data_IF_690455919055
#
_entry.id   IF_690455919055
#
_cell.length_a   1.000
_cell.length_b   1.000
_cell.length_c   1.000
_cell.angle_alpha   90.00
_cell.angle_beta   90.00
_cell.angle_gamma   90.00
#
_symmetry.space_group_name_H-M   'P 1'
#
loop_
_entity.id
_entity.type
_entity.pdbx_description
1 polymer ?
#
# COMPACT_ATOMS: atom_id res chain seq x y z
N UNK A 1 17.86 25.28 -19.38
CA UNK A 1 18.17 24.95 -18.18
C UNK A 1 18.26 22.85 -18.03
N UNK A 2 18.53 22.44 -17.11
CA UNK A 2 18.27 21.01 -17.04
C UNK A 2 16.66 20.40 -16.51
N UNK A 3 15.81 20.31 -16.75
CA UNK A 3 14.50 19.94 -16.49
C UNK A 3 14.71 19.04 -15.48
N UNK A 4 14.52 19.69 -14.11
CA UNK A 4 14.21 19.02 -13.13
C UNK A 4 13.20 18.19 -12.41
N UNK A 5 13.79 16.56 -12.30
CA UNK A 5 13.03 15.81 -11.87
C UNK A 5 12.15 15.80 -10.75
N UNK A 6 11.92 16.59 -9.59
CA UNK A 6 12.00 16.97 -8.79
C UNK A 6 10.26 17.86 -9.07
N UNK A 7 10.74 18.48 -9.92
CA UNK A 7 9.42 19.40 -10.00
C UNK A 7 8.34 18.82 -11.54
N UNK A 8 8.76 18.12 -12.26
CA UNK A 8 8.05 16.89 -13.08
C UNK A 8 6.97 16.24 -12.45
N UNK A 9 7.64 15.66 -11.01
CA UNK A 9 7.28 14.64 -10.33
C UNK A 9 6.04 15.41 -9.88
N UNK A 10 6.37 16.90 -8.96
CA UNK A 10 5.36 18.00 -8.37
C UNK A 10 4.11 18.02 -9.41
N UNK A 11 4.62 18.51 -10.32
CA UNK A 11 3.48 18.68 -11.75
C UNK A 11 2.95 17.16 -11.95
N UNK A 12 3.23 16.25 -11.86
CA UNK A 12 2.20 14.92 -11.83
C UNK A 12 2.85 14.15 -13.09
N UNK A 13 3.85 14.22 -13.34
CA UNK A 13 4.65 14.17 -14.97
C UNK A 13 5.68 12.50 -14.37
N UNK A 14 5.44 11.78 -14.44
CA UNK A 14 6.03 10.47 -13.63
C UNK A 14 7.29 9.54 -13.89
N UNK A 15 6.43 9.63 -15.57
CA UNK A 15 7.06 9.46 -16.65
C UNK A 15 8.64 9.89 -17.11
N UNK A 16 8.01 11.13 -17.22
CA UNK A 16 8.88 12.09 -17.53
C UNK A 16 10.22 12.33 -16.73
N UNK A 17 9.96 12.44 -15.06
CA UNK A 17 10.70 12.62 -14.33
C UNK A 17 11.34 11.09 -14.41
N UNK A 18 11.14 9.74 -14.66
CA UNK A 18 11.56 8.90 -14.51
C UNK A 18 12.67 8.82 -16.31
N UNK A 19 12.78 9.02 -16.86
CA UNK A 19 13.50 9.18 -18.13
C UNK A 19 14.95 10.61 -17.95
N UNK A 20 14.40 11.59 -17.02
CA UNK A 20 15.51 12.38 -16.82
C UNK A 20 16.10 11.67 -15.57
N UNK A 21 15.65 11.09 -14.81
CA UNK A 21 16.76 10.55 -13.65
C UNK A 21 17.66 9.28 -14.39
N UNK A 22 16.67 8.40 -15.40
CA UNK A 22 17.52 7.38 -16.21
C UNK A 22 18.80 8.21 -16.77
N UNK A 23 18.31 8.87 -17.32
CA UNK A 23 19.50 9.44 -17.76
C UNK A 23 20.51 10.31 -16.89
N UNK A 24 20.48 11.09 -16.28
CA UNK A 24 20.77 11.80 -15.01
C UNK A 24 22.07 10.36 -14.27
N UNK A 25 21.40 9.41 -13.96
CA UNK A 25 22.24 8.26 -13.59
C UNK A 25 23.39 7.52 -14.31
N UNK A 26 23.17 8.04 -15.82
CA UNK A 26 23.95 7.24 -16.46
C UNK A 26 25.84 7.81 -15.96
N UNK A 27 25.40 9.15 -15.98
CA UNK A 27 26.57 10.16 -15.25
C UNK A 27 27.61 10.25 -14.01
N UNK A 28 26.24 10.39 -13.01
CA UNK A 28 26.19 10.19 -11.69
C UNK A 28 25.85 8.82 -10.92
N UNK A 29 26.72 8.04 -11.15
CA UNK A 29 26.10 6.29 -10.61
C UNK A 29 26.07 6.66 -9.21
N UNK A 30 27.02 7.14 -8.42
CA UNK A 30 27.35 6.96 -7.03
C UNK A 30 25.75 7.88 -6.27
N UNK A 31 25.17 8.70 -7.05
CA UNK A 31 24.70 9.60 -6.44
C UNK A 31 22.94 9.02 -5.73
N UNK A 32 23.07 8.81 -4.12
CA UNK A 32 22.22 7.67 -3.79
C UNK A 32 20.80 8.34 -3.66
N UNK A 33 21.06 9.62 -3.54
CA UNK A 33 19.62 10.36 -3.49
C UNK A 33 19.11 10.59 -4.49
N UNK A 34 19.43 10.51 -5.49
CA UNK A 34 18.47 10.75 -7.15
C UNK A 34 18.22 9.01 -7.32
N UNK A 35 18.79 7.90 -7.07
CA UNK A 35 18.70 6.80 -7.23
C UNK A 35 17.54 6.46 -6.19
N UNK A 36 17.54 6.64 -5.21
CA UNK A 36 16.09 6.46 -4.40
C UNK A 36 15.48 7.38 -4.88
N UNK A 37 15.10 8.20 -5.16
CA UNK A 37 13.87 8.64 -6.15
C UNK A 37 13.53 8.36 -7.20
N UNK A 38 14.94 7.59 -8.26
CA UNK A 38 14.10 6.55 -9.09
C UNK A 38 13.43 5.56 -8.47
N UNK A 39 14.07 4.49 -7.54
CA UNK A 39 13.54 3.55 -7.32
C UNK A 39 11.89 4.00 -6.91
N UNK A 40 12.11 4.89 -6.10
CA UNK A 40 10.16 5.01 -5.79
C UNK A 40 9.50 5.26 -7.14
N UNK A 41 9.80 6.31 -7.39
CA UNK A 41 8.70 6.36 -8.73
C UNK A 41 8.94 5.05 -10.01
N UNK A 42 9.97 4.31 -10.14
CA UNK A 42 9.36 3.22 -10.66
C UNK A 42 8.86 2.21 -10.26
N UNK A 43 8.27 2.31 -8.96
CA UNK A 43 7.27 1.71 -8.03
C UNK A 43 6.30 1.70 -8.53
N UNK A 44 5.79 3.01 -8.22
CA UNK A 44 4.76 3.86 -8.56
C UNK A 44 4.15 3.80 -9.96
N UNK A 45 5.18 3.72 -11.00
CA UNK A 45 5.15 2.87 -12.59
C UNK A 45 4.64 1.24 -13.15
N UNK A 46 5.17 0.92 -11.85
CA UNK A 46 4.67 -0.77 -12.20
C UNK A 46 6.09 -1.11 -12.47
N UNK A 47 6.81 -0.80 -12.49
CA UNK A 47 8.30 -0.86 -13.20
C UNK A 47 9.40 -1.49 -11.86
N UNK A 48 8.49 -2.49 -11.49
CA UNK A 48 9.17 -3.13 -10.29
C UNK A 48 10.50 -3.81 -10.48
N UNK A 49 10.65 -4.25 -11.71
CA UNK A 49 11.77 -4.98 -12.26
C UNK A 49 13.15 -3.84 -12.24
N UNK A 50 12.88 -2.76 -12.52
CA UNK A 50 13.67 -2.17 -13.11
C UNK A 50 14.04 -0.69 -11.58
N UNK A 51 12.82 -1.20 -10.62
CA UNK A 51 13.00 -0.86 -9.10
C UNK A 51 13.81 -1.34 -8.33
N UNK A 52 13.62 -2.80 -8.04
CA UNK A 52 14.58 -4.00 -7.60
C UNK A 52 16.19 -3.73 -8.11
N UNK A 53 16.37 -3.62 -9.19
CA UNK A 53 17.82 -3.12 -9.75
C UNK A 53 18.19 -1.50 -9.22
N UNK A 54 17.83 -1.03 -8.93
CA UNK A 54 18.00 0.46 -8.34
C UNK A 54 17.66 -0.15 -6.70
N UNK A 55 17.61 -0.93 -6.50
CA UNK A 55 17.80 -1.26 -4.93
C UNK A 55 18.80 -1.72 -4.54
N UNK A 56 19.24 -2.80 -5.54
CA UNK A 56 20.61 -3.51 -5.36
C UNK A 56 21.72 -2.81 -5.41
N UNK A 57 21.49 -2.04 -6.05
CA UNK A 57 22.37 -0.67 -6.14
C UNK A 57 22.07 -0.08 -5.03
N UNK A 58 21.75 0.49 -4.49
CA UNK A 58 21.54 1.23 -2.98
C UNK A 58 21.69 -0.01 -2.33
N UNK A 59 21.26 -0.91 -1.96
CA UNK A 59 21.87 -2.08 -0.92
C UNK A 59 23.42 -2.39 -0.66
N UNK A 60 24.26 -1.92 -1.96
CA UNK A 60 25.42 -2.63 -2.17
C UNK A 60 26.10 -0.98 -0.85
N UNK A 61 27.38 -1.96 -0.23
CA UNK A 61 28.11 -1.14 0.43
C UNK A 61 28.63 -0.65 1.59
N UNK A 62 27.44 -1.33 2.66
CA UNK A 62 27.41 -2.08 3.63
C UNK A 62 26.32 -2.77 4.47
N UNK A 63 26.55 -3.45 5.33
CA UNK A 63 25.63 -4.36 6.21
C UNK A 63 24.25 -3.71 6.74
N UNK A 64 24.63 -2.35 7.09
CA UNK A 64 23.04 -1.69 7.30
C UNK A 64 21.85 -1.22 6.07
N UNK A 65 23.24 -0.99 5.28
CA UNK A 65 21.99 -0.76 3.47
C UNK A 65 21.86 -2.06 3.05
N UNK A 66 22.38 -3.11 3.67
CA UNK A 66 21.63 -4.12 2.77
C UNK A 66 20.11 -4.75 4.12
N UNK A 67 20.60 -4.74 5.39
CA UNK A 67 19.30 -4.77 6.24
C UNK A 67 18.17 -3.76 5.92
N UNK A 68 18.16 -2.48 5.23
CA UNK A 68 17.24 -1.50 5.24
C UNK A 68 16.38 -1.79 4.15
N UNK A 69 17.42 -2.42 3.22
CA UNK A 69 16.93 -2.70 1.61
C UNK A 69 15.89 -4.30 1.91
N UNK A 70 15.81 -5.07 2.69
CA UNK A 70 15.12 -6.06 2.82
C UNK A 70 13.81 -6.19 2.85
N UNK A 71 13.12 -5.22 3.63
CA UNK A 71 11.93 -4.46 3.71
C UNK A 71 11.36 -4.41 2.77
N UNK A 72 12.19 -3.47 1.34
CA UNK A 72 11.88 -3.22 0.16
C UNK A 72 11.94 -4.29 -0.71
N UNK A 73 12.54 -5.29 -1.11
CA UNK A 73 13.12 -6.27 -1.25
C UNK A 73 11.19 -7.15 -1.67
N UNK A 74 11.58 -7.62 0.23
CA UNK A 74 9.93 -8.12 0.99
C UNK A 74 8.90 -7.61 -0.18
N UNK A 75 8.40 -5.74 0.13
CA UNK A 75 7.55 -4.89 -0.37
C UNK A 75 7.27 -5.65 -1.78
N UNK A 76 8.26 -5.48 -2.66
CA UNK A 76 7.97 -5.83 -3.71
C UNK A 76 8.15 -6.97 -4.58
N UNK A 77 8.43 -8.16 -3.86
CA UNK A 77 7.93 -9.53 -3.99
C UNK A 77 6.27 -9.48 -3.30
N UNK A 78 5.71 -8.87 -2.56
CA UNK A 78 4.44 -8.94 -2.42
C UNK A 78 3.45 -8.03 -3.35
N UNK A 79 4.32 -6.99 -3.45
CA UNK A 79 3.56 -6.31 -4.82
C UNK A 79 3.26 -6.98 -5.84
N UNK A 80 4.20 -7.88 -6.32
CA UNK A 80 3.83 -8.81 -7.61
C UNK A 80 3.48 -9.83 -7.26
N UNK A 81 3.28 -10.37 -5.95
CA UNK A 81 1.83 -11.65 -5.76
C UNK A 81 0.70 -10.91 -5.61
N UNK A 82 0.18 -9.47 -5.13
CA UNK A 82 -0.89 -8.50 -5.05
C UNK A 82 -1.27 -8.22 -6.67
N UNK A 83 0.10 -8.17 -7.69
CA UNK A 83 -0.80 -8.18 -8.94
C UNK A 83 -1.24 -9.23 -9.76
N UNK A 84 -0.65 -10.14 -9.47
CA UNK A 84 -0.95 -11.53 -9.70
C UNK A 84 -2.43 -12.13 -9.37
N UNK A 85 -2.62 -11.74 -7.99
CA UNK A 85 -4.04 -11.48 -7.52
C UNK A 85 -4.85 -11.11 -8.14
N UNK A 86 -5.05 -10.01 -8.39
CA UNK A 86 -5.53 -8.78 -9.22
C UNK A 86 -6.06 -9.78 -10.28
N UNK A 87 -4.87 -10.02 -11.33
CA UNK A 87 -5.38 -10.13 -12.64
C UNK A 87 -5.54 -11.28 -13.00
N UNK A 88 -5.43 -12.51 -12.39
CA UNK A 88 -6.65 -13.39 -12.01
C UNK A 88 -7.93 -13.28 -11.32
N UNK A 89 -8.13 -12.62 -10.69
CA UNK A 89 -9.38 -12.94 -9.65
C UNK A 89 -9.80 -13.40 -9.12
N UNK A 90 -8.42 -14.13 -8.14
CA UNK A 90 -8.55 -15.03 -7.50
C UNK A 90 -8.81 -14.78 -6.24
N UNK A 91 -9.79 -13.95 -5.59
CA UNK A 91 -10.48 -13.43 -4.58
C UNK A 91 -11.21 -14.37 -3.48
N UNK A 92 -10.89 -14.42 -2.38
CA UNK A 92 -11.68 -15.46 -1.54
C UNK A 92 -13.37 -15.28 -2.04
N UNK A 93 -13.93 -16.30 -2.19
CA UNK A 93 -15.15 -16.04 -2.00
C UNK A 93 -15.83 -15.89 -0.41
N UNK A 94 -15.44 -15.74 0.72
CA UNK A 94 -16.37 -15.73 1.84
C UNK A 94 -16.36 -13.94 1.43
N UNK A 95 -17.22 -13.30 2.07
CA UNK A 95 -17.69 -12.10 2.89
C UNK A 95 -17.34 -11.94 4.51
N UNK A 96 -16.17 -11.46 4.64
CA UNK A 96 -16.12 -11.33 6.78
C UNK A 96 -17.04 -10.13 6.85
N UNK A 97 -17.74 -10.36 7.92
CA UNK A 97 -18.64 -9.44 8.77
C UNK A 97 -16.77 -8.29 9.39
N UNK A 98 -17.56 -6.84 9.18
CA UNK A 98 -16.82 -5.98 9.82
C UNK A 98 -17.27 -5.31 11.24
N UNK A 99 -16.81 -5.47 12.23
CA UNK A 99 -16.90 -5.79 13.48
C UNK A 99 -17.28 -3.76 13.20
N UNK A 100 -18.43 -3.11 14.41
CA UNK A 100 -18.13 -1.88 14.69
C UNK A 100 -16.98 -1.26 15.09
N UNK A 101 -16.46 -0.21 15.60
CA UNK A 101 -15.15 -0.22 16.36
C UNK A 101 -15.02 1.49 16.08
N UNK A 102 -13.77 2.66 16.45
CA UNK A 102 -13.46 3.62 16.44
C UNK A 102 -12.20 4.23 15.02
N UNK A 103 -12.41 4.95 14.31
CA UNK A 103 -11.74 5.44 13.54
C UNK A 103 -11.16 7.05 13.71
N UNK A 104 -9.66 6.53 13.91
CA UNK A 104 -9.21 8.66 14.60
C UNK A 104 -10.12 8.38 15.33
N UNK A 105 -10.64 7.88 16.66
CA UNK A 105 -11.41 8.31 17.74
C UNK A 105 -12.95 8.96 17.62
N UNK A 106 -13.46 8.40 16.38
CA UNK A 106 -15.02 8.32 15.88
C UNK A 106 -15.53 6.94 15.49
N UNK A 107 -16.64 6.73 16.49
CA UNK A 107 -17.42 5.72 16.48
C UNK A 107 -17.95 5.31 14.97
N UNK A 108 -17.85 4.25 14.51
CA UNK A 108 -18.67 3.52 13.31
C UNK A 108 -18.91 2.45 13.66
N UNK A 109 -19.95 1.97 12.29
CA UNK A 109 -21.04 0.80 12.57
C UNK A 109 -20.48 -0.26 11.46
N UNK A 110 -20.11 0.01 10.67
CA UNK A 110 -19.76 -0.50 9.55
C UNK A 110 -17.97 0.22 8.66
N UNK A 111 -17.06 -0.91 8.50
CA UNK A 111 -16.01 -0.15 7.76
C UNK A 111 -15.58 -1.72 6.43
N UNK A 112 -15.62 -0.88 5.55
CA UNK A 112 -14.69 -1.75 3.86
C UNK A 112 -13.55 -0.80 3.42
N UNK A 113 -12.47 -1.68 3.07
CA UNK A 113 -12.36 -0.84 1.52
C UNK A 113 -13.51 -0.60 0.32
N UNK A 114 -12.83 0.52 -0.69
CA UNK A 114 -13.56 0.84 -1.29
C UNK A 114 -14.20 -0.08 -2.79
N UNK A 115 -13.02 -0.85 -3.15
CA UNK A 115 -12.40 -2.07 -4.17
C UNK A 115 -13.02 -3.24 -2.93
N UNK A 116 -14.84 -3.06 -3.56
CA UNK A 116 -15.78 -4.60 -3.32
C UNK A 116 -15.28 -5.91 -3.30
N UNK A 117 -14.24 -6.02 -4.36
CA UNK A 117 -13.31 -7.63 -3.68
C UNK A 117 -12.22 -7.72 -3.01
N UNK A 118 -11.80 -6.83 -2.72
CA UNK A 118 -10.96 -6.62 -0.70
C UNK A 118 -11.93 -6.89 -0.17
N UNK A 119 -13.52 -5.80 -0.13
CA UNK A 119 -14.05 -5.75 0.92
C UNK A 119 -13.82 -5.03 2.42
N UNK A 120 -14.14 -6.09 3.40
CA UNK A 120 -14.25 -5.71 4.94
C UNK A 120 -12.86 -6.81 5.33
N UNK A 121 -11.65 -6.47 4.62
CA UNK A 121 -10.18 -7.12 4.92
C UNK A 121 -9.28 -6.06 4.77
N UNK A 122 -8.35 -6.22 5.59
CA UNK A 122 -6.89 -4.91 5.13
C UNK A 122 -6.28 -6.04 4.13
N UNK A 123 -5.66 -5.61 3.51
CA UNK A 123 -4.59 -5.70 2.34
C UNK A 123 -3.04 -5.60 3.46
N UNK A 124 -1.95 -6.65 3.78
CA UNK A 124 -0.94 -6.48 4.46
C UNK A 124 -0.16 -7.00 3.41
N UNK A 125 1.22 -6.38 3.80
CA UNK A 125 2.73 -7.26 3.09
C UNK A 125 3.26 -7.15 4.38
N UNK A 126 3.21 -8.59 4.98
CA UNK A 126 4.04 -8.58 6.22
C UNK A 126 4.95 -9.84 6.34
N UNK A 127 6.14 -9.87 6.18
CA UNK A 127 7.24 -10.76 5.95
C UNK A 127 7.32 -11.17 5.19
N UNK A 128 7.01 -10.49 3.59
CA UNK A 128 7.47 -10.42 2.31
C UNK A 128 6.12 -11.26 1.74
N UNK A 129 5.39 -11.90 2.25
CA UNK A 129 3.81 -12.09 1.76
C UNK A 129 3.05 -11.04 1.79
N UNK A 130 2.10 -11.19 0.50
CA UNK A 130 0.96 -10.21 0.33
C UNK A 130 -0.71 -11.17 0.98
N UNK A 131 -1.02 -10.94 2.21
CA UNK A 131 -1.86 -11.19 2.87
C UNK A 131 -3.28 -10.29 2.82
N UNK A 132 -4.80 -10.96 2.91
CA UNK A 132 -5.74 -10.21 3.24
C UNK A 132 -6.26 -10.68 4.23
N UNK A 133 -6.11 -9.66 5.58
CA UNK A 133 -6.81 -10.04 6.61
C UNK A 133 -8.08 -9.68 7.23
N UNK A 134 -8.90 -10.07 7.16
CA UNK A 134 -10.32 -9.96 7.63
C UNK A 134 -10.41 -8.92 8.58
N UNK A 135 -11.37 -8.03 8.91
CA UNK A 135 -11.63 -6.78 9.94
C UNK A 135 -11.69 -7.27 11.51
N UNK A 136 -12.81 -8.29 11.14
CA UNK A 136 -13.07 -9.25 12.23
C UNK A 136 -11.84 -10.14 13.13
N UNK A 137 -10.42 -10.03 12.18
CA UNK A 137 -9.08 -10.47 13.10
C UNK A 137 -8.49 -9.63 12.85
N UNK A 138 -8.80 -8.29 13.14
CA UNK A 138 -8.11 -7.16 13.33
C UNK A 138 -8.41 -6.27 14.97
N UNK A 139 -7.51 -6.41 15.95
CA UNK A 139 -7.86 -5.58 17.01
C UNK A 139 -7.88 -4.11 17.25
N UNK A 140 -6.69 -3.78 16.21
CA UNK A 140 -6.01 -2.49 15.92
C UNK A 140 -5.25 -1.98 15.02
N UNK A 141 -5.30 -1.05 14.16
CA UNK A 141 -4.32 -0.99 13.23
C UNK A 141 -3.95 0.61 13.47
N UNK A 142 -2.62 0.87 13.91
CA UNK A 142 -1.61 3.01 14.28
C UNK A 142 -0.55 2.57 13.07
N UNK A 143 -1.25 3.77 12.59
CA UNK A 143 -0.50 4.81 10.95
C UNK A 143 0.21 6.18 11.55
N UNK A 144 1.22 5.97 11.44
CA UNK A 144 2.03 7.93 11.13
C UNK A 144 1.53 8.10 9.70
N UNK A 145 1.60 9.59 9.62
CA UNK A 145 1.73 10.56 8.78
C UNK A 145 2.90 9.90 7.80
N UNK A 146 2.52 10.03 6.84
CA UNK A 146 3.82 9.40 5.28
C UNK A 146 4.71 10.68 5.56
N UNK A 147 6.05 10.06 5.98
CA UNK A 147 6.83 11.21 6.31
C UNK A 147 8.08 10.76 4.69
N UNK A 148 8.03 9.47 3.74
CA UNK A 148 8.46 9.65 2.91
C UNK A 148 7.60 9.16 1.37
N UNK A 149 8.24 9.45 0.47
CA UNK A 149 7.40 9.33 -0.80
C UNK A 149 6.93 7.57 -0.82
N UNK A 150 7.79 6.74 -0.39
CA UNK A 150 7.43 5.70 -0.41
C UNK A 150 5.99 5.24 0.41
N UNK A 151 6.32 5.76 1.50
CA UNK A 151 5.22 6.22 2.80
C UNK A 151 3.62 5.84 2.11
N UNK A 152 3.64 7.03 0.94
CA UNK A 152 1.93 7.13 -0.04
C UNK A 152 1.89 5.89 -0.85
N UNK A 153 2.52 4.86 -1.19
CA UNK A 153 2.72 3.91 -1.61
C UNK A 153 2.44 2.66 -1.16
N UNK A 154 3.35 2.28 -0.14
CA UNK A 154 3.20 1.53 0.83
C UNK A 154 3.26 2.03 2.60
N UNK A 155 2.22 2.05 3.62
CA UNK A 155 2.21 2.53 4.68
C UNK A 155 2.62 2.00 5.62
N UNK A 156 4.11 2.24 6.43
CA UNK A 156 3.95 1.51 7.86
C UNK A 156 2.95 1.31 8.69
N UNK A 157 2.51 0.36 9.36
CA UNK A 157 1.90 0.84 10.36
C UNK A 157 2.26 -0.80 11.22
N UNK A 158 1.42 -0.61 12.62
CA UNK A 158 1.27 -1.55 13.50
C UNK A 158 0.01 -2.34 13.49
N UNK A 159 -0.05 -3.24 13.20
CA UNK A 159 -1.42 -4.16 13.47
C UNK A 159 -1.07 -5.44 14.42
N UNK A 160 -2.17 -4.62 15.34
CA UNK A 160 -2.46 -5.99 16.37
C UNK A 160 -3.92 -6.97 15.79
N UNK A 161 -3.48 -8.00 16.08
CA UNK A 161 -4.62 -9.26 15.85
C UNK A 161 -5.71 -9.32 17.12
N UNK A 162 -6.58 -9.56 16.76
CA UNK A 162 -7.85 -9.77 17.35
C UNK A 162 -7.23 -11.23 18.58
N UNK A 163 -8.17 -10.92 19.72
CA UNK A 163 -7.67 -13.11 20.25
C UNK A 163 -8.46 -14.29 19.84
N UNK A 164 -9.13 -13.63 18.81
CA UNK A 164 -10.23 -14.93 17.83
C UNK A 164 -8.68 -15.73 16.63
N UNK A 165 -7.88 -14.79 16.41
CA UNK A 165 -7.11 -14.94 15.39
C UNK A 165 -5.91 -16.20 16.08
N UNK A 166 -5.52 -17.29 15.77
CA UNK A 166 -4.48 -18.24 15.35
C UNK A 166 -3.29 -17.89 15.08
N UNK A 167 -3.24 -17.14 14.21
CA UNK A 167 -2.59 -16.80 13.94
C UNK A 167 -1.14 -15.97 14.10
N UNK A 168 0.13 -15.68 13.67
CA UNK A 168 1.45 -14.91 14.25
C UNK A 168 0.31 -13.44 14.29
N UNK A 169 0.98 -12.79 15.50
CA UNK A 169 0.41 -11.64 15.45
C UNK A 169 1.98 -10.87 14.32
N UNK A 170 1.42 -9.38 14.04
CA UNK A 170 1.80 -9.23 12.22
C UNK A 170 3.21 -7.85 12.96
N UNK A 171 2.49 -7.60 13.94
CA UNK A 171 3.76 -6.10 14.20
C UNK A 171 3.46 -5.08 13.28
N UNK A 172 4.85 -4.57 13.04
CA UNK A 172 4.84 -3.37 11.84
C UNK A 172 4.80 -4.57 10.74
N UNK A 173 4.02 -3.53 9.66
CA UNK A 173 3.87 -3.96 8.40
C UNK A 173 3.85 -3.10 7.47
N UNK A 174 4.04 -3.25 6.09
CA UNK A 174 3.58 -2.09 5.41
C UNK A 174 2.45 -2.44 4.85
N UNK A 175 1.55 -1.63 4.58
CA UNK A 175 0.08 -1.43 3.64
C UNK A 175 0.24 -0.66 2.03
N UNK A 176 -0.20 -1.33 1.52
CA UNK A 176 -0.70 -0.46 -0.09
C UNK A 176 -1.32 0.08 0.28
N UNK A 177 -1.06 1.72 0.18
CA UNK A 177 -2.15 2.62 -0.18
C UNK A 177 -2.68 2.94 -1.30
N UNK A 178 -1.83 2.50 -2.83
CA UNK A 178 -2.29 2.50 -3.72
C UNK A 178 -3.19 1.01 -4.36
N UNK A 179 -3.98 1.61 -5.27
CA UNK A 179 -5.21 0.17 -5.34
C UNK A 179 -4.14 -0.26 -6.98
N UNK A 180 -4.02 -1.47 -6.92
CA UNK A 180 -3.58 -2.23 -8.04
C UNK A 180 -3.67 -1.45 -9.37
N UNK A 181 -2.64 -1.74 -10.42
CA UNK A 181 -2.33 -1.47 -11.82
C UNK A 181 -3.40 0.23 -11.98
N UNK A 182 -2.71 0.76 -10.77
CA UNK A 182 -3.29 2.50 -11.30
C UNK A 182 -2.22 2.89 -12.21
N UNK A 183 -1.05 2.57 -12.05
CA UNK A 183 0.24 2.61 -13.39
C UNK A 183 -0.78 2.65 -14.60
N UNK A 184 -1.82 2.22 -14.66
CA UNK A 184 -2.44 1.59 -16.28
C UNK A 184 -3.19 3.07 -16.26
N UNK A 185 -3.44 3.98 -16.04
CA UNK A 185 -4.76 4.93 -16.08
C UNK A 185 -3.50 6.09 -16.80
N UNK A 186 -4.10 6.47 -17.71
CA UNK A 186 -3.46 7.74 -18.18
C UNK A 186 -2.72 9.06 -17.45
N UNK A 187 -3.81 9.45 -16.80
CA UNK A 187 -3.92 10.17 -15.64
C UNK A 187 -2.27 10.09 -14.69
N UNK A 188 -1.51 10.15 -14.71
CA UNK A 188 -0.57 10.10 -13.67
C UNK A 188 -0.47 10.66 -12.15
N UNK A 189 -1.37 11.26 -11.84
CA UNK A 189 -1.77 11.49 -10.45
C UNK A 189 -2.48 10.67 -10.05
N UNK A 190 -2.93 9.74 -10.65
CA UNK A 190 -3.67 7.95 -10.02
C UNK A 190 -2.53 7.44 -9.45
N UNK A 191 -1.63 7.44 -10.67
CA UNK A 191 -0.31 6.23 -10.25
C UNK A 191 0.12 7.19 -9.15
N UNK A 192 0.71 8.39 -8.28
CA UNK A 192 1.24 8.89 -7.02
C UNK A 192 -0.28 8.67 -5.98
N UNK A 193 -1.29 8.04 -6.53
CA UNK A 193 -2.50 8.55 -5.20
C UNK A 193 -3.26 9.45 -4.84
N UNK A 194 -2.70 10.26 -5.73
CA UNK A 194 -2.99 11.71 -5.43
C UNK A 194 -4.53 11.97 -5.66
N UNK A 195 -5.05 11.42 -6.35
CA UNK A 195 -6.35 11.13 -7.10
C UNK A 195 -7.12 9.83 -6.95
N UNK A 196 -7.93 9.83 -6.57
CA UNK A 196 -8.88 8.50 -6.82
C UNK A 196 -9.83 8.46 -7.67
N UNK A 197 -9.97 7.41 -9.02
CA UNK A 197 -11.00 7.10 -9.91
C UNK A 197 -11.93 5.74 -9.09
N UNK A 198 -12.76 5.89 -10.14
CA UNK A 198 -13.79 4.71 -9.66
C UNK A 198 -13.92 4.04 -11.08
N UNK A 199 -13.66 3.04 -11.74
CA UNK A 199 -13.98 2.68 -13.08
C UNK A 199 -15.04 1.78 -13.33
N UNK A 200 -16.00 2.18 -13.81
CA UNK A 200 -17.07 1.46 -13.82
C UNK A 200 -16.65 0.00 -15.38
N UNK A 201 -17.41 -1.17 -14.46
CA UNK A 201 -16.99 -2.21 -15.45
C UNK A 201 -18.41 -2.08 -16.40
N UNK A 202 -18.41 -3.37 -17.54
CA UNK A 202 -20.11 -3.07 -18.26
C UNK A 202 -21.20 -4.04 -17.37
N UNK A 203 -20.57 -4.28 -16.42
CA UNK A 203 -21.49 -5.02 -15.64
C UNK A 203 -22.33 -4.13 -14.38
N UNK A 204 -21.60 -3.54 -14.61
CA UNK A 204 -21.99 -1.95 -13.41
C UNK A 204 -21.33 -1.81 -12.13
N UNK A 205 -20.29 -2.81 -12.00
CA UNK A 205 -19.15 -2.77 -10.65
C UNK A 205 -18.32 -2.00 -11.05
N UNK A 206 -18.25 -0.98 -10.00
CA UNK A 206 -17.00 -0.14 -10.39
C UNK A 206 -15.48 -0.54 -9.51
N UNK A 207 -14.37 -0.21 -9.90
CA UNK A 207 -13.03 -0.79 -9.45
C UNK A 207 -12.39 0.66 -9.07
N UNK A 208 -11.94 0.71 -8.14
CA UNK A 208 -11.12 2.19 -7.92
C UNK A 208 -9.84 1.99 -8.21
N UNK A 209 -9.18 3.02 -8.63
CA UNK A 209 -7.35 2.84 -8.52
C UNK A 209 -7.05 4.37 -8.35
N UNK A 210 -5.82 4.80 -7.98
CA UNK A 210 -5.09 5.39 -7.05
C UNK A 210 -4.70 5.44 -6.04
N UNK A 211 -5.43 6.35 -4.58
CA UNK A 211 -5.04 6.35 -3.22
C UNK A 211 -6.32 5.57 -3.15
N UNK A 212 -5.69 4.56 -2.22
CA UNK A 212 -6.97 3.49 -1.42
C UNK A 212 -7.47 4.42 -0.26
N UNK A 213 -9.18 3.89 -0.46
CA UNK A 213 -9.89 4.34 0.47
C UNK A 213 -10.89 3.23 1.32
N UNK A 214 -11.46 3.80 2.38
CA UNK A 214 -12.26 2.93 2.83
C UNK A 214 -13.77 3.57 2.73
N UNK A 215 -14.49 2.66 3.17
CA UNK A 215 -15.98 3.28 2.78
C UNK A 215 -16.42 2.86 4.17
N UNK A 216 -16.45 4.25 5.48
CA UNK A 216 -16.96 4.04 7.01
C UNK A 216 -18.75 4.32 6.85
N UNK A 217 -19.28 3.89 7.37
CA UNK A 217 -20.44 4.05 7.78
C UNK A 217 -21.56 4.41 6.15
N UNK A 218 -20.87 3.94 4.73
CA UNK A 218 -21.29 4.50 3.75
C UNK A 218 -20.30 5.45 3.19
N UNK A 219 -19.57 6.27 3.97
CA UNK A 219 -19.15 7.55 3.20
C UNK A 219 -17.25 7.86 3.28
N UNK A 220 -16.42 7.71 2.06
CA UNK A 220 -15.56 7.62 1.94
C UNK A 220 -14.14 8.25 2.57
N UNK A 221 -13.47 7.59 2.90
CA UNK A 221 -12.55 8.09 3.56
C UNK A 221 -10.88 7.71 3.35
N UNK A 222 -10.20 8.42 3.15
CA UNK A 222 -8.59 8.36 2.56
C UNK A 222 -7.81 7.61 3.59
N UNK A 223 -7.14 6.36 2.66
CA UNK A 223 -6.44 5.54 3.72
C UNK A 223 -5.28 5.77 4.23
N UNK A 224 -4.72 7.21 3.84
CA UNK A 224 -2.98 7.63 4.47
C UNK A 224 -3.61 9.01 5.51
N UNK A 225 -5.28 9.01 5.61
CA UNK A 225 -5.57 9.71 6.50
C UNK A 225 -6.01 8.39 7.47
N UNK A 226 -6.03 7.53 7.93
CA UNK A 226 -6.17 6.57 9.05
C UNK A 226 -5.08 7.15 9.96
N UNK A 227 -4.87 7.46 11.14
CA UNK A 227 -4.09 7.38 12.27
C UNK A 227 -4.20 6.20 13.51
N UNK A 228 -5.39 5.74 13.60
CA UNK A 228 -5.68 4.72 14.12
C UNK A 228 -7.41 3.96 14.29
N UNK A 229 -7.31 3.13 14.13
CA UNK A 229 -8.58 2.01 14.02
C UNK A 229 -8.32 0.78 14.91
N UNK A 230 -9.72 0.77 15.53
CA UNK A 230 -9.60 -0.57 16.52
C UNK A 230 -10.84 -1.05 16.38
N UNK A 231 -11.20 -2.19 16.24
CA UNK A 231 -12.67 -2.92 16.23
C UNK A 231 -12.92 -3.65 17.42
N UNK A 232 -13.84 -3.59 17.67
CA UNK A 232 -14.62 -4.17 19.11
C UNK A 232 -15.01 -5.59 18.91
N UNK A 233 -14.27 -6.78 19.54
CA UNK A 233 -14.55 -7.61 19.87
C UNK A 233 -15.51 -8.31 21.11
N UNK A 234 -16.41 -9.36 20.88
CA UNK A 234 -17.25 -9.43 21.77
C UNK A 234 -15.88 -10.27 22.77
N UNK A 235 -16.26 -10.24 24.14
CA UNK A 235 -15.51 -10.84 24.78
C UNK A 235 -15.25 -12.25 25.47
N UNK A 236 -14.01 -12.63 24.49
CA UNK A 236 -14.27 -14.36 24.53
C UNK A 236 -14.32 -14.81 25.68
N UNK A 237 -15.24 -15.27 25.96
CA UNK A 237 -15.78 -16.24 27.75
C UNK A 237 -14.41 -17.30 27.87
N UNK A 238 -13.87 -17.28 28.75
CA UNK A 238 -13.07 -18.41 28.74
C UNK A 238 -13.81 -19.44 29.19
N UNK A 239 -13.64 -20.55 28.23
CA UNK A 239 -13.86 -21.83 28.29
C UNK A 239 -13.67 -22.26 29.72
N UNK A 240 -14.46 -22.93 30.09
CA UNK A 240 -14.59 -23.19 31.94
C UNK A 240 -13.91 -25.09 31.20
N UNK A 241 -12.54 -24.83 31.96
CA UNK A 241 -11.97 -26.56 31.51
C UNK A 241 -12.68 -27.46 32.70
#
# INVERSE_FOLDING_TARGET
>A
MPINPKELFKAGKVREAIEVLTAYMRDHPSDTVQRTFLFELLCFAGEFTRAEKQLAVLASGSPDKETGAIVYYAALHAERTRHELFENQNFPADSPASPPGELNGKPFTEIRDADSDVGARLEVFAAGSYVWLPFEHVASLEMGPPQRLRDTLWAPALVQTAPSFKGMDLGEVLIPAVYPFSWKQPDEQVWLGRVTEFLGNEDGDESPVGQKMLLVDGEEFPFLEVRSLTFSHPATTPQQQ
#
